data_IF_408043638488
#
_entry.id   IF_408043638488
#
_cell.length_a   1.000
_cell.length_b   1.000
_cell.length_c   1.000
_cell.angle_alpha   90.00
_cell.angle_beta   90.00
_cell.angle_gamma   90.00
#
_symmetry.space_group_name_H-M   'P 1'
#
loop_
_entity.id
_entity.type
_entity.pdbx_description
1 polymer ?
#
# COMPACT_ATOMS: atom_id res chain seq x y z
N UNK A 1 0.86 25.94 -1.72
CA UNK A 1 0.08 25.23 -1.18
C UNK A 1 -1.06 24.81 -1.86
N UNK A 2 -0.74 23.07 -1.72
CA UNK A 2 -1.63 22.99 -2.94
C UNK A 2 -3.12 23.08 -2.40
N UNK A 3 -3.91 23.38 -3.40
CA UNK A 3 -5.32 23.51 -3.20
C UNK A 3 -6.26 22.46 -3.23
N UNK A 4 -6.87 22.57 -1.69
CA UNK A 4 -7.97 21.33 -1.49
C UNK A 4 -8.85 21.32 -2.12
N UNK A 5 -8.36 20.56 -3.51
CA UNK A 5 -9.34 19.78 -4.69
C UNK A 5 -10.13 19.10 -3.59
N UNK A 6 -11.87 20.07 -3.87
CA UNK A 6 -13.02 19.15 -3.43
C UNK A 6 -12.62 17.69 -3.61
N UNK A 7 -12.20 16.68 -2.54
CA UNK A 7 -12.23 15.51 -2.26
C UNK A 7 -13.59 14.48 -2.99
N UNK A 8 -14.57 15.53 -3.07
CA UNK A 8 -15.27 14.59 -3.46
C UNK A 8 -15.67 14.59 -4.91
N UNK A 9 -15.53 16.50 -5.51
CA UNK A 9 -14.75 16.47 -7.24
C UNK A 9 -13.95 15.32 -7.65
N UNK A 10 -13.00 14.99 -6.59
CA UNK A 10 -11.89 14.56 -7.45
C UNK A 10 -12.21 13.33 -7.82
N UNK A 11 -12.44 12.65 -6.63
CA UNK A 11 -13.39 11.13 -6.64
C UNK A 11 -14.01 10.97 -8.10
N UNK A 12 -15.04 11.49 -7.99
CA UNK A 12 -16.20 11.74 -9.32
C UNK A 12 -15.29 11.95 -10.70
N UNK A 13 -14.19 12.58 -10.20
CA UNK A 13 -13.37 12.74 -11.60
C UNK A 13 -12.09 11.85 -12.37
N UNK A 14 -11.94 11.06 -10.87
CA UNK A 14 -11.23 9.91 -11.37
C UNK A 14 -11.90 8.38 -11.61
N UNK A 15 -13.44 8.68 -10.82
CA UNK A 15 -14.67 7.73 -11.08
C UNK A 15 -14.85 8.03 -13.32
N UNK A 16 -15.21 9.12 -13.39
CA UNK A 16 -15.29 9.39 -14.55
C UNK A 16 -14.08 8.83 -15.76
N UNK A 17 -12.89 9.02 -15.49
CA UNK A 17 -11.66 8.87 -16.48
C UNK A 17 -11.52 7.33 -16.11
N UNK A 18 -11.64 6.45 -15.20
CA UNK A 18 -11.57 4.76 -15.49
C UNK A 18 -12.12 4.29 -16.61
N UNK A 19 -13.20 4.36 -16.89
CA UNK A 19 -14.14 3.69 -18.31
C UNK A 19 -13.13 3.90 -19.50
N UNK A 20 -12.97 5.60 -19.06
CA UNK A 20 -12.06 5.96 -20.31
C UNK A 20 -10.97 5.27 -20.81
N UNK A 21 -10.22 5.53 -19.87
CA UNK A 21 -8.53 4.74 -19.42
C UNK A 21 -8.78 2.56 -20.05
N UNK A 22 -9.97 2.66 -19.47
CA UNK A 22 -9.98 1.10 -19.43
C UNK A 22 -10.58 0.92 -21.37
N UNK A 23 -11.46 1.79 -22.17
CA UNK A 23 -11.84 1.87 -23.32
C UNK A 23 -10.66 2.07 -24.26
N UNK A 24 -9.64 2.99 -23.67
CA UNK A 24 -8.28 3.25 -24.56
C UNK A 24 -7.26 1.99 -24.35
N UNK A 25 -7.11 1.02 -22.86
CA UNK A 25 -6.21 0.29 -22.66
C UNK A 25 -6.95 -1.22 -22.52
N UNK A 26 -7.23 -2.14 -23.27
CA UNK A 26 -7.49 -3.31 -23.55
C UNK A 26 -6.71 -4.26 -21.95
N UNK A 27 -6.54 -3.70 -21.14
CA UNK A 27 -5.75 -4.29 -20.39
C UNK A 27 -6.69 -4.66 -18.74
N UNK A 28 -7.24 -5.44 -19.57
CA UNK A 28 -8.38 -6.27 -18.31
C UNK A 28 -7.58 -6.38 -16.66
N UNK A 29 -8.03 -5.80 -15.66
CA UNK A 29 -6.95 -6.42 -15.03
C UNK A 29 -7.52 -7.70 -14.20
N UNK A 30 -6.81 -8.52 -14.42
CA UNK A 30 -7.07 -9.76 -14.34
C UNK A 30 -6.63 -10.57 -12.69
N UNK A 31 -5.86 -9.53 -11.89
CA UNK A 31 -5.61 -9.65 -10.46
C UNK A 31 -5.25 -8.40 -10.12
N UNK A 32 -5.23 -8.36 -8.72
CA UNK A 32 -4.93 -7.31 -7.96
C UNK A 32 -4.01 -8.46 -7.03
N UNK A 33 -2.04 -7.45 -7.43
CA UNK A 33 -1.64 -7.97 -6.31
C UNK A 33 -1.42 -8.13 -4.49
N UNK A 34 -1.93 -9.13 -4.46
CA UNK A 34 -1.32 -9.71 -3.42
C UNK A 34 -0.24 -9.60 -2.64
N UNK A 35 0.10 -8.49 -1.73
CA UNK A 35 1.48 -8.49 -1.05
C UNK A 35 2.08 -9.89 -0.12
N UNK A 36 2.61 -10.61 -0.39
CA UNK A 36 2.73 -11.92 0.53
C UNK A 36 3.71 -10.91 1.19
N UNK A 37 4.20 -10.71 2.30
CA UNK A 37 4.92 -10.50 3.41
C UNK A 37 5.67 -11.54 4.20
N UNK A 38 6.83 -11.83 4.62
CA UNK A 38 7.12 -12.44 5.69
C UNK A 38 8.14 -11.91 6.53
N UNK A 39 7.74 -11.68 7.95
CA UNK A 39 9.05 -11.26 8.87
C UNK A 39 9.26 -12.35 9.49
N UNK A 40 11.00 -12.16 10.11
CA UNK A 40 11.60 -12.93 10.75
C UNK A 40 11.18 -13.07 12.31
N UNK A 41 10.24 -13.24 12.83
CA UNK A 41 10.09 -12.96 14.63
C UNK A 41 10.21 -13.97 15.61
N UNK A 42 11.30 -14.60 15.16
CA UNK A 42 12.34 -15.24 16.00
C UNK A 42 13.41 -14.03 16.04
N UNK A 43 13.75 -13.15 15.61
CA UNK A 43 14.93 -11.96 15.54
C UNK A 43 14.28 -10.87 15.45
N UNK A 44 13.38 -10.75 15.26
CA UNK A 44 12.65 -9.25 15.01
C UNK A 44 11.17 -9.08 15.37
N UNK A 45 11.01 -8.39 16.25
CA UNK A 45 9.81 -7.83 16.63
C UNK A 45 9.16 -6.25 16.49
N UNK A 46 8.33 -5.79 16.27
CA UNK A 46 7.80 -4.74 15.63
C UNK A 46 7.32 -4.30 14.43
N UNK A 47 7.01 -5.97 13.64
CA UNK A 47 6.75 -5.95 12.38
C UNK A 47 5.05 -5.30 12.82
N UNK A 48 4.98 -4.63 11.45
CA UNK A 48 3.37 -4.29 11.18
C UNK A 48 2.97 -4.42 9.54
N UNK A 49 1.77 -5.38 9.37
CA UNK A 49 0.93 -5.32 8.10
C UNK A 49 0.36 -4.27 8.03
N UNK A 50 1.06 -3.23 7.30
CA UNK A 50 -0.13 -1.98 6.75
C UNK A 50 -0.85 -2.55 5.34
N UNK A 51 -2.06 -2.28 5.39
CA UNK A 51 -3.30 -2.14 4.41
C UNK A 51 -2.43 -1.29 3.34
N UNK A 52 -2.34 -1.54 2.21
CA UNK A 52 -2.04 -0.75 0.86
C UNK A 52 -0.25 -0.39 0.73
N UNK A 53 0.60 -0.66 1.96
CA UNK A 53 1.62 -0.92 2.04
C UNK A 53 2.51 -2.10 1.48
N UNK A 54 3.90 -2.05 1.33
CA UNK A 54 4.62 -3.16 0.79
C UNK A 54 5.57 -3.34 2.35
N UNK A 55 6.36 -4.10 1.88
CA UNK A 55 7.87 -4.10 3.46
C UNK A 55 8.56 -3.14 3.91
N UNK A 56 8.31 -2.13 2.76
CA UNK A 56 8.83 -0.89 3.53
C UNK A 56 7.64 0.08 3.91
N UNK A 57 7.11 -0.13 4.83
CA UNK A 57 6.32 1.07 5.59
C UNK A 57 6.91 1.40 6.75
N UNK A 58 6.18 2.50 7.21
CA UNK A 58 7.13 3.98 8.23
C UNK A 58 6.51 3.24 9.32
N UNK A 59 5.38 2.67 9.84
CA UNK A 59 5.50 2.13 10.66
C UNK A 59 6.38 0.66 11.27
N UNK A 60 6.31 -0.05 10.10
CA UNK A 60 7.40 -1.45 10.60
C UNK A 60 8.57 -0.75 10.94
N UNK A 61 9.16 0.49 9.96
CA UNK A 61 10.32 0.94 10.06
C UNK A 61 10.57 1.83 11.59
N UNK A 62 10.01 2.32 12.03
CA UNK A 62 9.88 3.05 13.21
C UNK A 62 9.95 2.09 14.49
N UNK A 63 9.30 0.75 14.61
CA UNK A 63 9.09 0.25 15.38
C UNK A 63 9.61 -1.20 15.52
N UNK A 64 9.98 -1.86 14.10
CA UNK A 64 11.24 -2.68 14.14
C UNK A 64 12.47 -2.91 14.83
N UNK A 65 12.44 -4.36 15.67
CA UNK A 65 13.49 -3.54 17.09
C UNK A 65 14.27 -5.34 16.30
N UNK A 66 15.36 -5.62 17.14
CA UNK A 66 16.16 -6.81 17.45
C UNK A 66 15.37 -7.24 18.11
N UNK A 67 14.79 -8.88 18.75
CA UNK A 67 14.58 -9.57 19.95
C UNK A 67 16.08 -9.96 20.83
N UNK A 68 15.46 -9.55 22.24
CA UNK A 68 16.80 -10.11 22.87
C UNK A 68 17.32 -11.59 23.45
N UNK A 69 16.85 -12.38 22.54
CA UNK A 69 16.77 -13.31 21.92
C UNK A 69 17.59 -13.83 20.78
N UNK A 70 17.70 -13.11 19.86
CA UNK A 70 18.43 -13.06 18.71
C UNK A 70 20.03 -12.75 19.02
N UNK A 71 20.56 -14.31 18.71
CA UNK A 71 22.46 -14.45 18.73
C UNK A 71 22.56 -13.01 17.90
#
# INVERSE_FOLDING_TARGET
MRFTLDLNAKYDLIKKIQPLIAAEYYKIPLYTSNVISVARTDRFQGWQVVQGATVLNGTSLENLSKTKGGR
#
